data_IF_798236588712
#
_entry.id   IF_798236588712
#
_cell.length_a   1.000
_cell.length_b   1.000
_cell.length_c   1.000
_cell.angle_alpha   90.00
_cell.angle_beta   90.00
_cell.angle_gamma   90.00
#
_symmetry.space_group_name_H-M   'P 1'
#
loop_
_entity.id
_entity.type
_entity.pdbx_description
1 polymer ?
#
# COMPACT_ATOMS: atom_id res chain seq x y z
N UNK A 1 -0.40 -5.31 -56.73
CA UNK A 1 0.92 -5.19 -56.34
C UNK A 1 0.97 -4.55 -55.04
N UNK A 2 0.92 -4.60 -53.91
CA UNK A 2 2.09 -4.27 -52.48
C UNK A 2 1.52 -2.59 -52.78
N UNK A 3 1.36 -1.79 -51.50
CA UNK A 3 1.35 -2.16 -50.13
C UNK A 3 1.00 -1.69 -49.04
N UNK A 4 0.42 -2.72 -48.52
CA UNK A 4 -0.44 -2.49 -46.69
C UNK A 4 1.04 -2.40 -46.04
N UNK A 5 0.84 -0.96 -45.44
CA UNK A 5 2.09 -0.54 -44.46
C UNK A 5 1.68 0.48 -43.18
N UNK A 6 0.49 -0.22 -42.72
CA UNK A 6 0.66 -0.27 -41.24
C UNK A 6 1.25 -0.86 -40.71
N UNK A 7 2.27 -0.98 -40.11
CA UNK A 7 3.89 -1.25 -39.06
C UNK A 7 2.78 -1.42 -37.86
N UNK A 8 2.47 -2.67 -37.68
CA UNK A 8 2.36 -3.06 -35.86
C UNK A 8 4.08 -2.83 -35.69
N UNK A 9 4.12 -1.34 -35.07
CA UNK A 9 4.89 -1.21 -34.11
C UNK A 9 4.79 -2.17 -32.89
N UNK A 10 5.02 -2.91 -31.95
CA UNK A 10 4.91 -3.78 -31.46
C UNK A 10 5.65 -3.31 -30.34
N UNK A 11 4.40 -2.08 -29.84
CA UNK A 11 5.37 -1.90 -28.14
C UNK A 11 6.12 -2.55 -27.62
N UNK A 12 7.83 -2.52 -27.92
CA UNK A 12 8.43 -3.76 -27.17
C UNK A 12 8.25 -2.99 -25.55
N UNK A 13 7.67 -3.97 -25.23
CA UNK A 13 7.02 -4.30 -24.12
C UNK A 13 8.25 -4.48 -22.74
N UNK A 14 8.50 -3.71 -22.43
CA UNK A 14 9.51 -3.57 -21.38
C UNK A 14 9.41 -4.65 -20.02
N UNK A 15 9.94 -5.85 -19.79
CA UNK A 15 9.93 -5.84 -18.32
C UNK A 15 10.53 -5.50 -17.40
N UNK A 16 9.43 -5.25 -16.26
CA UNK A 16 10.52 -4.47 -14.81
C UNK A 16 10.15 -5.40 -13.88
N UNK A 17 11.59 -5.41 -13.43
CA UNK A 17 11.85 -6.35 -12.45
C UNK A 17 11.67 -6.00 -10.69
N UNK A 18 11.20 -6.22 -9.65
CA UNK A 18 12.01 -5.39 -8.45
C UNK A 18 13.66 -4.80 -8.47
N UNK A 19 14.45 -5.81 -8.87
CA UNK A 19 15.69 -5.46 -9.07
C UNK A 19 15.91 -4.35 -9.55
N UNK A 20 15.16 -4.19 -10.79
CA UNK A 20 15.82 -2.95 -11.81
C UNK A 20 15.09 -1.77 -11.25
N UNK A 21 13.66 -1.59 -10.32
CA UNK A 21 13.57 -0.89 -9.49
C UNK A 21 14.35 -0.60 -8.43
N UNK A 22 14.90 -1.03 -7.92
CA UNK A 22 15.50 -0.91 -6.38
C UNK A 22 16.87 -0.46 -7.02
N UNK A 23 17.29 -0.56 -8.64
CA UNK A 23 18.49 0.18 -8.91
C UNK A 23 18.22 1.26 -9.58
N UNK A 24 17.14 1.68 -10.06
CA UNK A 24 16.84 3.11 -10.67
C UNK A 24 16.54 4.14 -9.22
N UNK A 25 15.66 3.25 -8.62
CA UNK A 25 15.94 3.91 -7.05
C UNK A 25 17.15 4.66 -6.64
N UNK A 26 18.21 3.34 -6.41
CA UNK A 26 19.78 3.94 -5.58
C UNK A 26 20.00 4.58 -6.75
N UNK A 27 19.94 4.95 -8.20
CA UNK A 27 20.69 5.34 -8.66
C UNK A 27 20.09 7.24 -8.61
N UNK A 28 18.77 7.33 -8.50
CA UNK A 28 18.08 8.97 -8.13
C UNK A 28 18.22 8.63 -6.84
N UNK A 29 18.68 8.00 -5.71
CA UNK A 29 18.88 8.38 -4.49
C UNK A 29 20.29 9.08 -4.52
N UNK A 30 21.06 8.64 -5.07
CA UNK A 30 22.76 9.26 -5.42
C UNK A 30 22.21 10.34 -6.20
N UNK A 31 21.59 10.39 -6.90
CA UNK A 31 21.90 12.08 -7.51
C UNK A 31 21.05 13.34 -6.98
N UNK A 32 20.07 12.51 -6.03
CA UNK A 32 19.78 13.28 -4.50
C UNK A 32 20.55 13.83 -3.77
N UNK A 33 22.00 13.66 -3.60
CA UNK A 33 22.91 13.28 -2.62
C UNK A 33 22.99 12.57 -1.26
N UNK A 34 22.09 12.01 -1.85
CA UNK A 34 21.88 10.91 -0.54
C UNK A 34 22.75 9.58 -0.01
N UNK A 35 23.07 9.55 1.06
CA UNK A 35 24.29 8.36 1.25
C UNK A 35 23.18 7.39 1.68
N UNK A 36 23.75 6.36 1.62
CA UNK A 36 23.22 4.39 1.54
C UNK A 36 24.18 3.83 1.85
N UNK A 37 24.67 2.39 2.18
CA UNK A 37 25.13 1.36 1.96
C UNK A 37 24.18 -0.41 1.60
N UNK A 38 24.54 -0.81 0.65
CA UNK A 38 23.73 -1.86 0.31
C UNK A 38 22.25 -2.05 0.32
N UNK A 39 21.80 -0.93 -0.55
CA UNK A 39 20.55 -0.23 -0.37
C UNK A 39 19.76 0.09 0.89
N UNK A 40 20.63 0.08 1.91
CA UNK A 40 19.77 0.33 3.13
C UNK A 40 20.96 1.83 3.62
N UNK A 41 19.90 2.91 4.43
CA UNK A 41 20.43 4.49 5.05
C UNK A 41 21.11 3.54 6.26
N UNK A 42 21.58 4.38 6.77
CA UNK A 42 22.93 4.15 8.31
C UNK A 42 21.87 4.49 9.38
N UNK A 43 20.93 5.16 9.11
CA UNK A 43 19.91 5.50 10.42
C UNK A 43 18.36 5.90 9.79
N UNK A 44 17.21 5.64 10.66
CA UNK A 44 16.23 5.17 10.41
C UNK A 44 15.89 6.64 9.65
N UNK A 45 16.41 8.06 10.01
CA UNK A 45 15.62 9.54 10.14
C UNK A 45 16.83 9.76 9.04
N UNK A 46 17.77 8.80 8.21
CA UNK A 46 18.16 9.32 7.00
C UNK A 46 17.46 8.78 5.75
N UNK A 47 16.35 8.10 5.97
CA UNK A 47 15.33 7.46 5.15
C UNK A 47 14.11 8.93 5.43
N UNK A 48 14.06 9.48 6.19
CA UNK A 48 13.72 10.61 5.77
C UNK A 48 13.61 11.54 5.11
N UNK A 49 12.56 12.79 4.21
CA UNK A 49 13.46 13.71 3.51
C UNK A 49 13.06 14.90 3.67
N UNK A 50 12.52 15.00 5.29
CA UNK A 50 12.70 16.34 6.30
C UNK A 50 12.73 15.26 7.70
N UNK A 51 13.37 16.19 8.67
CA UNK A 51 12.91 16.34 10.09
C UNK A 51 11.63 15.86 10.40
N UNK A 52 10.75 15.56 11.04
CA UNK A 52 9.14 15.78 11.70
C UNK A 52 9.79 15.59 13.11
N UNK A 53 8.38 17.25 13.16
CA UNK A 53 8.86 17.09 14.86
C UNK A 53 7.95 15.97 15.79
N UNK A 54 7.13 15.48 15.02
CA UNK A 54 6.41 14.09 15.68
C UNK A 54 7.05 13.00 15.36
N UNK A 55 8.54 12.80 14.86
CA UNK A 55 8.76 11.93 14.50
C UNK A 55 9.38 10.78 15.53
N UNK A 56 9.29 10.92 16.72
CA UNK A 56 9.49 10.31 18.28
C UNK A 56 7.87 9.31 18.27
N UNK A 57 7.36 10.31 18.30
CA UNK A 57 5.83 9.82 18.46
C UNK A 57 5.63 8.36 17.32
N UNK A 58 5.48 9.01 15.92
CA UNK A 58 5.38 8.68 14.92
C UNK A 58 6.10 6.69 14.86
N UNK A 59 7.61 6.97 15.58
CA UNK A 59 8.96 5.97 15.62
C UNK A 59 8.33 5.07 16.69
N UNK A 60 7.81 5.58 17.76
CA UNK A 60 6.61 4.93 18.88
C UNK A 60 5.70 3.53 18.27
N UNK A 61 4.82 4.77 17.40
CA UNK A 61 3.74 3.80 16.73
C UNK A 61 3.91 2.86 15.62
N UNK A 62 5.24 3.13 14.85
CA UNK A 62 5.82 2.12 14.05
C UNK A 62 6.51 1.23 14.68
N UNK A 63 7.18 0.98 16.24
CA UNK A 63 7.69 0.27 17.30
C UNK A 63 6.50 -1.03 17.73
N UNK A 64 5.81 -0.39 17.65
CA UNK A 64 4.28 -1.18 18.62
C UNK A 64 3.85 -2.15 16.96
N UNK A 65 4.09 -1.69 16.59
CA UNK A 65 3.68 -2.98 15.00
C UNK A 65 4.61 -4.02 14.90
N UNK A 66 3.90 -4.98 14.42
CA UNK A 66 4.66 -6.60 14.53
C UNK A 66 6.20 -6.60 13.23
N UNK A 67 5.76 -5.85 12.22
CA UNK A 67 6.60 -5.67 11.46
C UNK A 67 8.24 -5.54 11.52
N UNK A 68 8.70 -5.52 12.86
CA UNK A 68 10.32 -4.97 13.26
C UNK A 68 10.66 -3.68 12.53
N UNK A 69 9.64 -3.04 12.07
CA UNK A 69 10.42 -1.91 10.95
C UNK A 69 11.40 -1.57 10.67
N UNK A 70 11.49 -1.00 12.69
CA UNK A 70 12.78 0.17 12.90
C UNK A 70 14.06 -0.88 13.45
N UNK A 71 14.10 -1.88 13.92
CA UNK A 71 14.64 -2.92 14.58
C UNK A 71 15.93 -3.17 13.72
N UNK A 72 17.24 -3.63 13.96
CA UNK A 72 18.08 -4.00 13.10
C UNK A 72 19.27 -3.43 12.30
N UNK A 73 20.18 -3.68 12.44
CA UNK A 73 20.98 -2.99 10.69
C UNK A 73 20.38 -2.94 9.35
N UNK A 74 19.93 -3.78 9.29
CA UNK A 74 19.23 -3.54 8.26
C UNK A 74 17.47 -3.80 8.35
N UNK A 75 17.03 -2.83 9.00
CA UNK A 75 15.50 -2.86 9.30
C UNK A 75 14.54 -2.33 7.70
N UNK A 76 13.58 -2.90 8.02
CA UNK A 76 12.76 -2.32 7.03
C UNK A 76 12.67 -0.58 6.43
N UNK A 77 12.89 -0.14 7.90
CA UNK A 77 12.61 1.16 7.34
C UNK A 77 13.31 1.99 6.80
N UNK A 78 15.02 1.13 6.75
CA UNK A 78 16.20 1.84 6.76
C UNK A 78 16.20 1.41 4.86
N UNK A 79 15.05 0.26 4.20
CA UNK A 79 15.68 0.37 2.77
C UNK A 79 15.09 0.96 2.10
N UNK A 80 16.07 1.40 1.14
CA UNK A 80 15.56 2.38 -0.29
C UNK A 80 13.92 2.01 -0.82
N UNK A 81 13.88 0.64 -1.00
CA UNK A 81 12.45 -0.01 -0.98
C UNK A 81 11.41 0.28 0.42
N UNK A 82 11.74 0.92 0.88
CA UNK A 82 10.57 0.96 2.46
C UNK A 82 9.48 1.66 1.48
N UNK A 83 8.35 0.60 2.14
CA UNK A 83 6.68 0.99 1.72
C UNK A 83 6.62 1.60 3.27
N UNK A 84 7.13 1.46 4.31
CA UNK A 84 6.83 2.25 5.49
C UNK A 84 7.62 3.48 5.96
N UNK A 85 8.60 3.91 5.29
CA UNK A 85 9.53 5.24 4.92
C UNK A 85 8.64 6.08 3.51
N UNK A 86 8.03 5.13 2.62
CA UNK A 86 7.42 6.20 2.00
C UNK A 86 5.82 6.43 2.11
N UNK A 87 5.29 6.06 3.26
CA UNK A 87 4.14 6.19 4.39
C UNK A 87 4.57 6.91 4.57
N UNK A 88 5.21 7.27 6.07
CA UNK A 88 5.68 7.99 7.07
C UNK A 88 5.49 9.42 5.84
N UNK A 89 6.67 8.99 4.91
CA UNK A 89 7.04 10.57 4.31
C UNK A 89 5.83 11.12 3.53
N UNK A 90 5.09 10.31 3.58
CA UNK A 90 3.68 11.10 2.93
C UNK A 90 2.82 11.69 4.18
N UNK A 91 3.03 10.59 5.27
CA UNK A 91 1.26 10.93 6.16
C UNK A 91 1.91 11.94 7.63
N UNK A 92 3.36 11.34 7.50
CA UNK A 92 4.29 12.50 8.90
C UNK A 92 3.31 13.82 8.94
N UNK A 93 3.36 14.79 8.02
CA UNK A 93 2.84 16.28 7.82
C UNK A 93 1.59 16.00 8.42
N UNK A 94 0.48 14.97 7.49
CA UNK A 94 -1.16 15.00 7.15
C UNK A 94 -1.55 14.43 8.88
N UNK A 95 -0.53 13.71 9.71
CA UNK A 95 -0.82 13.51 11.09
C UNK A 95 -0.65 14.49 11.65
N UNK A 96 0.50 15.61 11.48
CA UNK A 96 0.69 16.69 12.37
C UNK A 96 -0.30 18.16 12.19
N UNK A 97 -0.86 18.05 11.11
CA UNK A 97 -1.74 19.33 10.37
C UNK A 97 -3.08 17.99 10.14
N UNK A 98 -3.55 17.19 11.30
CA UNK A 98 -4.64 16.63 10.81
C UNK A 98 -5.93 17.07 10.72
N UNK A 99 -6.52 18.40 11.11
CA UNK A 99 -7.31 19.19 10.43
C UNK A 99 -7.01 20.20 9.65
N UNK A 100 -6.61 20.12 9.21
CA UNK A 100 -6.43 20.34 7.93
C UNK A 100 -6.47 20.06 6.50
N UNK A 101 -6.59 18.32 6.70
CA UNK A 101 -6.53 17.28 5.83
C UNK A 101 -8.18 16.95 5.35
N UNK A 102 -8.50 17.10 4.30
CA UNK A 102 -9.60 16.28 3.67
C UNK A 102 -9.70 15.36 2.65
N UNK A 103 -10.05 14.63 3.30
CA UNK A 103 -9.95 13.10 1.61
C UNK A 103 -11.62 12.42 1.21
N UNK A 104 -11.40 12.26 -0.09
CA UNK A 104 -12.55 11.75 -0.57
C UNK A 104 -14.32 12.29 0.34
N UNK A 105 -13.97 13.82 0.09
CA UNK A 105 -15.03 14.51 0.70
C UNK A 105 -15.19 14.67 1.97
N UNK A 106 -14.58 14.01 2.84
CA UNK A 106 -14.40 14.19 4.44
C UNK A 106 -13.23 15.05 5.08
N UNK A 107 -13.82 15.75 6.37
CA UNK A 107 -12.93 17.03 6.61
C UNK A 107 -12.85 16.45 8.31
N UNK A 108 -12.08 17.56 9.38
CA UNK A 108 -12.26 17.34 10.27
C UNK A 108 -12.05 16.38 10.95
N UNK A 109 -11.00 15.68 10.87
CA UNK A 109 -10.23 14.37 11.16
C UNK A 109 -10.02 14.40 12.18
N UNK A 110 -9.93 14.03 13.70
CA UNK A 110 -9.31 14.03 14.52
C UNK A 110 -7.96 13.09 15.24
N UNK A 111 -8.32 12.00 14.75
CA UNK A 111 -7.18 10.53 15.23
C UNK A 111 -6.81 9.77 14.21
N UNK A 112 -5.27 9.97 13.81
CA UNK A 112 -4.64 9.12 13.08
C UNK A 112 -3.37 8.36 14.11
N UNK A 113 -3.05 7.13 13.47
CA UNK A 113 -2.21 6.49 13.63
C UNK A 113 -0.96 5.60 12.85
N UNK A 114 -0.32 5.34 13.15
CA UNK A 114 0.87 4.63 11.80
C UNK A 114 0.35 2.80 12.41
N UNK A 115 0.81 2.04 11.81
CA UNK A 115 0.92 0.44 12.12
C UNK A 115 -0.33 -0.18 13.16
N UNK A 116 -1.65 0.51 12.71
CA UNK A 116 -2.62 0.26 13.85
C UNK A 116 -3.59 -0.82 13.52
N UNK A 117 -3.14 -1.72 14.66
CA UNK A 117 -3.30 -3.10 14.69
C UNK A 117 -4.85 -3.11 14.54
N UNK A 118 -5.54 -4.22 13.55
CA UNK A 118 -7.34 -4.54 13.53
C UNK A 118 -7.35 -5.48 13.34
N UNK A 119 -7.66 -6.44 14.58
CA UNK A 119 -8.05 -7.71 14.71
C UNK A 119 -8.87 -8.48 13.82
N UNK A 120 -8.36 -9.61 13.39
CA UNK A 120 -9.66 -10.51 12.47
C UNK A 120 -10.12 -11.44 12.79
N UNK A 121 -10.08 -11.84 14.37
CA UNK A 121 -10.20 -12.50 15.17
C UNK A 121 -9.07 -14.08 15.24
N UNK A 122 -8.56 -13.74 14.21
CA UNK A 122 -7.12 -14.86 13.94
C UNK A 122 -5.66 -14.75 14.02
N UNK A 123 -6.10 -12.97 13.49
CA UNK A 123 -4.60 -12.32 13.21
C UNK A 123 -4.93 -11.20 13.32
N UNK A 124 -3.86 -10.38 13.67
CA UNK A 124 -3.93 -8.86 13.89
C UNK A 124 -2.74 -8.55 12.69
N UNK A 125 -3.32 -8.10 11.57
CA UNK A 125 -2.80 -6.99 10.51
C UNK A 125 -2.47 -5.88 11.18
N UNK A 126 -1.50 -4.96 10.36
CA UNK A 126 -1.37 -4.05 11.02
C UNK A 126 -1.35 -2.97 9.88
N UNK A 127 -2.22 -2.10 10.04
CA UNK A 127 -2.75 -0.98 9.28
C UNK A 127 -1.58 -0.29 8.63
N UNK A 128 -1.31 0.51 8.12
CA UNK A 128 0.28 1.32 7.77
C UNK A 128 -0.39 2.97 8.18
N UNK A 129 -1.45 3.16 8.27
CA UNK A 129 -1.61 4.36 8.28
C UNK A 129 -3.19 4.97 8.40
N UNK A 130 -3.89 4.86 9.60
CA UNK A 130 -4.88 4.94 10.45
C UNK A 130 -5.94 6.36 10.08
N UNK A 131 -6.64 7.15 9.81
CA UNK A 131 -6.99 8.13 10.21
C UNK A 131 -8.78 7.68 10.46
N UNK A 132 -9.30 8.77 11.16
CA UNK A 132 -10.57 8.71 11.71
C UNK A 132 -11.16 10.31 12.28
N UNK A 133 -12.29 10.50 11.34
CA UNK A 133 -13.31 11.71 12.54
C UNK A 133 -14.49 10.42 13.23
N UNK A 134 -15.42 11.79 13.26
CA UNK A 134 -16.74 11.24 14.01
C UNK A 134 -17.65 10.52 12.85
N UNK A 135 -17.57 10.44 11.41
CA UNK A 135 -18.46 10.00 10.93
C UNK A 135 -17.77 8.73 9.87
N UNK A 136 -16.61 8.60 9.88
CA UNK A 136 -16.06 7.77 8.72
C UNK A 136 -14.42 7.88 9.36
N UNK A 137 -14.12 6.46 9.12
CA UNK A 137 -12.27 6.10 9.14
C UNK A 137 -11.92 5.71 7.87
N UNK A 138 -10.49 6.08 7.53
CA UNK A 138 -9.70 5.34 6.38
C UNK A 138 -8.54 4.88 6.97
N UNK A 139 -8.36 3.45 6.05
CA UNK A 139 -7.38 2.35 6.52
C UNK A 139 -6.43 2.44 5.41
N UNK A 140 -5.44 3.19 5.33
CA UNK A 140 -4.46 2.91 4.27
C UNK A 140 -3.13 1.82 4.27
N UNK A 141 -3.41 0.95 3.41
CA UNK A 141 -2.41 -0.26 2.69
C UNK A 141 -1.37 0.39 1.89
N UNK A 142 -0.08 0.98 2.64
CA UNK A 142 0.83 1.29 1.56
C UNK A 142 1.44 -0.15 0.56
N UNK A 143 1.92 0.15 -0.69
CA UNK A 143 2.76 -0.33 -1.17
C UNK A 143 3.63 0.66 -1.84
N UNK A 144 5.12 0.24 -2.24
CA UNK A 144 6.54 0.90 -2.63
C UNK A 144 6.42 0.03 -4.48
N UNK A 145 7.03 -1.07 -4.00
CA UNK A 145 7.14 -1.83 -4.94
C UNK A 145 7.19 -3.13 -4.80
N UNK A 146 6.48 -3.70 -3.69
CA UNK A 146 6.20 -4.97 -3.56
C UNK A 146 5.27 -5.78 -4.53
N UNK A 147 4.05 -4.77 -5.33
CA UNK A 147 3.56 -5.06 -6.31
C UNK A 147 4.00 -5.42 -7.84
N UNK A 148 5.65 -5.45 -7.62
CA UNK A 148 6.30 -6.09 -8.80
C UNK A 148 6.70 -7.40 -8.80
N UNK A 149 6.10 -8.07 -7.90
CA UNK A 149 6.49 -9.39 -7.13
C UNK A 149 5.39 -10.16 -7.08
N UNK A 150 5.18 -11.26 -8.07
CA UNK A 150 3.46 -11.54 -7.66
C UNK A 150 3.48 -12.92 -7.23
N UNK A 151 2.52 -13.03 -6.40
CA UNK A 151 2.41 -13.82 -5.15
C UNK A 151 0.82 -14.73 -5.32
N UNK A 152 0.91 -16.18 -5.28
CA UNK A 152 -0.19 -16.69 -4.94
C UNK A 152 -1.04 -16.12 -3.85
N UNK A 153 -2.33 -15.73 -3.98
CA UNK A 153 -3.39 -15.55 -3.09
C UNK A 153 -3.68 -16.06 -1.67
N UNK A 154 -3.04 -17.30 -1.58
CA UNK A 154 -3.58 -18.30 -0.84
C UNK A 154 -2.34 -19.22 -1.23
N UNK A 155 -1.26 -18.77 -0.42
CA UNK A 155 0.21 -19.66 -0.45
C UNK A 155 0.22 -20.10 1.14
N UNK A 156 1.13 -21.05 1.04
CA UNK A 156 1.51 -21.88 2.39
C UNK A 156 2.90 -21.32 3.04
N UNK A 157 2.67 -20.73 3.91
CA UNK A 157 3.86 -20.18 4.78
C UNK A 157 5.05 -21.37 5.34
N UNK A 158 6.26 -21.33 5.01
CA UNK A 158 7.19 -21.84 5.77
C UNK A 158 6.47 -22.07 7.47
N UNK A 159 6.63 -23.84 7.47
CA UNK A 159 6.13 -24.05 8.62
C UNK A 159 4.58 -24.37 9.19
N UNK A 160 3.74 -23.92 7.91
CA UNK A 160 2.35 -24.04 7.86
C UNK A 160 2.05 -25.22 7.34
N UNK A 161 0.90 -25.27 7.83
CA UNK A 161 -0.04 -26.65 6.96
C UNK A 161 -1.07 -26.19 6.17
N UNK A 162 -1.44 -24.61 6.69
CA UNK A 162 -2.94 -24.14 5.96
C UNK A 162 -2.10 -22.91 5.58
N UNK A 163 -3.34 -22.74 3.97
CA UNK A 163 -2.97 -21.65 3.36
C UNK A 163 -3.17 -20.19 4.04
N UNK A 164 -2.52 -18.98 3.96
CA UNK A 164 -2.65 -17.84 4.66
C UNK A 164 -4.43 -17.13 4.34
N UNK A 165 -5.44 -17.77 3.33
CA UNK A 165 -6.51 -17.14 3.32
C UNK A 165 -7.40 -18.65 4.06
N UNK A 166 -6.99 -19.78 3.44
CA UNK A 166 -7.72 -21.14 3.79
C UNK A 166 -7.94 -21.37 5.55
N UNK A 167 -6.89 -20.75 6.29
CA UNK A 167 -7.30 -20.38 7.85
C UNK A 167 -8.62 -19.58 8.13
N UNK A 168 -8.87 -18.71 7.40
CA UNK A 168 -10.29 -18.25 8.15
C UNK A 168 -11.52 -18.81 7.83
N UNK A 169 -11.45 -19.74 6.14
CA UNK A 169 -12.44 -20.74 5.76
C UNK A 169 -12.30 -22.06 7.08
N UNK A 170 -11.40 -22.43 7.51
CA UNK A 170 -11.52 -23.03 8.33
C UNK A 170 -12.30 -22.54 9.96
N UNK A 171 -11.96 -21.52 10.25
CA UNK A 171 -12.33 -21.15 11.60
C UNK A 171 -13.26 -20.36 10.84
N UNK A 172 -14.45 -20.19 10.56
CA UNK A 172 -15.61 -19.41 9.92
C UNK A 172 -16.56 -19.22 11.03
N UNK A 173 -16.61 -19.96 11.59
CA UNK A 173 -17.93 -20.08 12.75
C UNK A 173 -16.76 -18.97 13.89
N UNK A 174 -15.71 -18.90 14.18
CA UNK A 174 -14.80 -17.91 15.08
C UNK A 174 -15.08 -16.22 14.35
N UNK A 175 -15.35 -16.08 12.87
CA UNK A 175 -15.57 -14.94 12.87
C UNK A 175 -17.15 -14.24 12.96
N UNK A 176 -17.04 -13.08 12.52
CA UNK A 176 -18.59 -12.60 12.06
C UNK A 176 -18.60 -11.79 10.96
N UNK A 177 -18.23 -12.82 10.13
CA UNK A 177 -18.02 -12.35 8.34
C UNK A 177 -19.77 -12.80 7.77
N UNK A 178 -20.18 -12.45 6.70
CA UNK A 178 -21.09 -12.23 6.14
C UNK A 178 -21.46 -13.93 5.49
N UNK A 179 -21.78 -14.92 5.50
CA UNK A 179 -21.52 -15.87 4.33
C UNK A 179 -21.48 -15.81 3.50
N UNK A 180 -21.95 -14.94 2.52
CA UNK A 180 -21.53 -14.22 1.10
C UNK A 180 -20.07 -14.18 1.33
N UNK A 181 -19.87 -13.33 1.99
CA UNK A 181 -17.87 -12.83 2.25
C UNK A 181 -17.18 -13.88 1.93
N UNK A 182 -17.25 -15.13 2.35
CA UNK A 182 -16.65 -16.06 2.57
C UNK A 182 -16.97 -16.87 0.91
N UNK A 183 -18.16 -16.92 0.46
CA UNK A 183 -18.30 -17.61 -0.88
C UNK A 183 -17.53 -16.93 -1.60
N UNK A 184 -17.95 -15.96 -1.95
CA UNK A 184 -18.02 -14.63 -3.03
C UNK A 184 -16.17 -14.07 -3.16
N UNK A 185 -15.48 -14.17 -1.90
CA UNK A 185 -14.70 -13.86 -1.78
C UNK A 185 -12.96 -14.80 -1.27
N UNK A 186 -13.58 -15.37 -0.15
CA UNK A 186 -12.79 -15.96 0.42
C UNK A 186 -12.16 -17.25 -0.71
N UNK A 187 -13.24 -17.98 -0.65
CA UNK A 187 -13.48 -18.90 -0.95
C UNK A 187 -12.80 -19.18 -2.77
N UNK A 188 -13.04 -17.67 -3.45
CA UNK A 188 -12.96 -17.38 -4.98
C UNK A 188 -10.98 -17.72 -4.81
N UNK A 189 -10.62 -16.30 -4.22
CA UNK A 189 -9.13 -16.44 -4.22
C UNK A 189 -8.59 -17.43 -3.39
N UNK A 190 -9.03 -18.12 -2.82
CA UNK A 190 -8.54 -19.77 -2.52
C UNK A 190 -8.30 -20.61 -3.10
N UNK A 191 -9.21 -20.93 -4.52
CA UNK A 191 -9.15 -21.42 -5.33
C UNK A 191 -8.17 -20.81 -6.68
N UNK A 192 -7.92 -19.25 -6.35
CA UNK A 192 -6.58 -19.22 -7.46
C UNK A 192 -5.14 -19.59 -7.74
N UNK A 193 -4.90 -20.31 -8.85
CA UNK A 193 -3.25 -21.20 -8.41
C UNK A 193 -2.59 -20.35 -9.28
N UNK A 194 -3.37 -18.96 -10.12
CA UNK A 194 -1.82 -18.65 -10.45
C UNK A 194 -1.73 -17.08 -9.67
N UNK A 195 -0.08 -16.75 -9.88
CA UNK A 195 0.19 -15.76 -9.00
C UNK A 195 -0.41 -14.28 -9.69
N UNK A 196 -0.44 -13.03 -8.55
CA UNK A 196 -0.94 -12.29 -9.08
C UNK A 196 0.02 -11.27 -7.90
N UNK A 197 -0.20 -10.11 -9.00
CA UNK A 197 0.50 -8.45 -8.71
C UNK A 197 -0.27 -7.85 -7.15
N UNK A 198 -1.53 -7.94 -7.00
CA UNK A 198 -1.99 -7.71 -6.37
C UNK A 198 -1.91 -8.40 -4.99
N UNK A 199 -1.75 -8.24 -3.84
CA UNK A 199 -1.52 -8.57 -1.96
C UNK A 199 -2.63 -9.50 -1.80
N UNK A 200 -3.65 -9.73 -2.76
CA UNK A 200 -5.72 -10.29 -2.52
C UNK A 200 -5.33 -10.62 -0.91
N UNK A 201 -4.41 -11.30 -0.10
CA UNK A 201 -4.26 -12.14 0.68
C UNK A 201 -4.27 -11.14 2.11
N UNK A 202 -3.44 -10.02 1.80
CA UNK A 202 -3.12 -8.98 2.57
C UNK A 202 -4.15 -7.70 2.66
N UNK A 203 -5.33 -7.94 1.62
CA UNK A 203 -6.18 -6.72 1.56
C UNK A 203 -7.47 -7.61 2.30
N UNK A 204 -7.72 -8.96 2.06
CA UNK A 204 -8.85 -9.90 2.47
C UNK A 204 -8.29 -9.71 4.17
N UNK A 205 -7.43 -9.67 4.99
CA UNK A 205 -7.02 -9.92 5.66
C UNK A 205 -7.26 -8.58 6.69
N UNK A 206 -7.14 -7.16 6.16
CA UNK A 206 -7.54 -5.91 6.12
C UNK A 206 -8.91 -5.34 6.37
N UNK A 207 -10.20 -6.04 5.30
CA UNK A 207 -11.32 -6.04 5.05
C UNK A 207 -11.84 -6.75 6.45
N UNK A 208 -11.29 -7.79 6.45
CA UNK A 208 -11.82 -9.00 7.55
C UNK A 208 -11.47 -7.79 8.87
N UNK A 209 -10.50 -7.29 9.30
CA UNK A 209 -10.14 -6.58 10.56
C UNK A 209 -11.12 -5.38 10.47
N UNK A 210 -10.85 -4.64 9.42
CA UNK A 210 -12.00 -3.38 9.29
C UNK A 210 -13.23 -3.76 9.35
N UNK A 211 -13.95 -4.36 9.05
CA UNK A 211 -15.33 -5.50 9.13
C UNK A 211 -15.56 -5.66 10.44
N UNK A 212 -15.14 -6.23 11.29
CA UNK A 212 -14.75 -6.41 12.42
C UNK A 212 -14.37 -5.40 13.87
N UNK A 213 -14.19 -4.81 13.18
CA UNK A 213 -14.08 -2.96 13.60
C UNK A 213 -15.60 -2.80 14.31
N UNK A 214 -15.88 -2.80 15.43
CA UNK A 214 -17.14 -2.29 15.98
C UNK A 214 -17.46 -0.90 16.36
N UNK A 215 -17.92 -0.04 15.25
CA UNK A 215 -18.02 1.15 14.90
C UNK A 215 -19.11 1.51 13.73
N UNK A 216 -19.95 2.25 14.24
CA UNK A 216 -21.12 2.77 13.30
C UNK A 216 -20.59 3.81 12.16
N UNK A 217 -18.99 4.26 11.77
CA UNK A 217 -18.80 4.88 11.35
C UNK A 217 -18.36 3.98 9.85
N UNK A 218 -18.48 5.00 8.80
CA UNK A 218 -18.40 4.56 7.26
C UNK A 218 -16.93 4.19 7.15
N UNK A 219 -16.71 3.21 6.65
CA UNK A 219 -14.97 2.16 6.69
C UNK A 219 -15.06 2.09 5.21
N UNK A 220 -13.25 2.53 5.07
CA UNK A 220 -13.03 2.70 3.99
C UNK A 220 -11.29 2.05 4.03
N UNK A 221 -11.22 0.83 3.19
CA UNK A 221 -9.83 0.62 3.24
C UNK A 221 -9.37 0.89 1.79
N UNK A 222 -8.50 1.86 1.79
CA UNK A 222 -7.35 2.74 1.20
C UNK A 222 -6.09 1.52 0.48
N UNK A 223 -5.84 1.42 -0.35
CA UNK A 223 -5.09 0.71 -1.21
C UNK A 223 -4.03 1.60 -1.99
N UNK A 224 -2.94 2.39 -1.37
CA UNK A 224 -2.25 3.13 -1.68
C UNK A 224 -0.80 2.38 -2.54
N UNK A 225 -0.92 3.01 -3.42
CA UNK A 225 0.28 2.21 -4.15
C UNK A 225 1.50 3.30 -5.63
N UNK A 226 2.05 2.95 -5.22
CA UNK A 226 3.20 3.55 -6.13
C UNK A 226 3.44 3.25 -7.70
N UNK A 227 3.71 3.90 -8.49
CA UNK A 227 3.92 3.97 -9.78
C UNK A 227 4.93 4.60 -10.60
N UNK A 228 5.73 4.18 -11.29
CA UNK A 228 6.85 4.60 -12.00
C UNK A 228 6.27 5.69 -12.78
N UNK A 229 7.02 6.97 -13.04
CA UNK A 229 6.66 7.62 -14.05
C UNK A 229 6.25 7.51 -15.67
N UNK A 230 7.17 6.03 -16.00
CA UNK A 230 6.92 5.74 -17.09
C UNK A 230 5.84 4.16 -17.23
N UNK A 231 4.99 4.08 -16.30
CA UNK A 231 4.22 2.77 -15.82
C UNK A 231 3.58 2.54 -17.04
N UNK A 232 3.30 3.21 -18.14
CA UNK A 232 2.35 3.17 -19.31
C UNK A 232 3.39 1.92 -20.16
N UNK A 233 4.64 1.94 -19.80
CA UNK A 233 5.80 1.43 -20.93
C UNK A 233 6.01 -0.20 -20.16
N UNK A 234 5.10 -0.81 -19.10
CA UNK A 234 5.49 -1.90 -18.47
C UNK A 234 3.73 -2.38 -18.52
N UNK A 235 3.66 -4.14 -19.30
CA UNK A 235 2.49 -4.63 -19.22
C UNK A 235 2.21 -4.99 -17.65
N UNK A 236 2.92 -5.15 -16.55
CA UNK A 236 2.55 -5.68 -15.42
C UNK A 236 2.11 -4.44 -14.28
N UNK A 237 1.85 -3.60 -14.99
CA UNK A 237 0.73 -2.18 -14.10
C UNK A 237 -0.28 -2.31 -14.78
N UNK A 238 -0.42 -2.49 -15.81
CA UNK A 238 -1.57 -3.03 -16.76
C UNK A 238 -2.36 -3.89 -16.27
N UNK A 239 -1.50 -5.18 -15.68
CA UNK A 239 -2.27 -6.20 -15.19
C UNK A 239 -2.43 -6.26 -13.69
N UNK A 240 -1.66 -5.51 -13.20
CA UNK A 240 -2.05 -5.10 -11.67
C UNK A 240 -3.13 -4.44 -10.98
N UNK A 241 -3.56 -3.08 -11.78
CA UNK A 241 -4.66 -2.61 -12.67
C UNK A 241 -5.99 -3.40 -12.80
N UNK A 242 -5.67 -4.46 -13.51
CA UNK A 242 -6.82 -5.32 -14.03
C UNK A 242 -7.05 -5.88 -12.25
N UNK A 243 -6.32 -6.23 -11.89
CA UNK A 243 -6.59 -7.76 -10.54
C UNK A 243 -6.99 -6.34 -9.50
N UNK A 244 -6.91 -5.13 -9.27
CA UNK A 244 -7.27 -4.38 -8.26
C UNK A 244 -8.81 -4.00 -8.90
N UNK A 245 -9.27 -3.77 -9.80
CA UNK A 245 -10.44 -3.58 -10.35
C UNK A 245 -11.40 -4.98 -10.40
N UNK A 246 -10.74 -5.75 -10.65
CA UNK A 246 -11.62 -7.59 -10.18
C UNK A 246 -11.68 -7.19 -8.54
N UNK A 247 -10.67 -7.29 -7.49
CA UNK A 247 -10.95 -6.99 -6.27
C UNK A 247 -12.05 -5.88 -5.74
N UNK A 248 -12.09 -4.42 -6.30
CA UNK A 248 -12.63 -3.66 -6.41
C UNK A 248 -14.53 -4.03 -6.67
N UNK A 249 -14.38 -4.62 -7.45
CA UNK A 249 -15.72 -4.96 -8.36
C UNK A 249 -16.58 -6.33 -7.61
N UNK A 250 -15.70 -7.42 -6.71
CA UNK A 250 -16.08 -8.47 -5.64
C UNK A 250 -16.59 -7.76 -4.87
N UNK A 251 -15.68 -6.52 -4.39
CA UNK A 251 -16.02 -5.96 -2.72
C UNK A 251 -17.14 -4.97 -2.92
N UNK A 252 -18.02 -4.80 -4.44
CA UNK A 252 -18.84 -3.72 -4.39
C UNK A 252 -20.29 -4.36 -3.47
N UNK A 253 -20.45 -5.83 -3.69
CA UNK A 253 -21.71 -5.96 -2.82
C UNK A 253 -21.75 -5.85 -1.58
N UNK A 254 -20.63 -5.21 -0.92
CA UNK A 254 -20.52 -5.84 0.61
C UNK A 254 -20.20 -4.18 0.74
N UNK A 255 -20.86 -3.16 -0.17
CA UNK A 255 -20.35 -1.45 0.40
C UNK A 255 -21.02 -1.15 1.12
N UNK A 256 -22.09 -1.27 1.79
CA UNK A 256 -22.09 -1.01 3.03
C UNK A 256 -21.71 -1.50 4.28
N UNK A 257 -20.54 -2.70 4.51
CA UNK A 257 -19.89 -2.99 5.26
C UNK A 257 -18.45 -2.16 5.12
N UNK A 258 -17.97 -2.01 3.72
CA UNK A 258 -16.67 -1.34 3.39
C UNK A 258 -16.72 -1.38 1.96
N UNK A 259 -15.91 0.11 2.08
CA UNK A 259 -15.21 0.77 0.41
C UNK A 259 -14.45 0.51 0.57
N UNK A 260 -13.91 -0.21 -0.21
CA UNK A 260 -12.52 -0.57 -1.06
C UNK A 260 -11.94 0.82 -2.00
N UNK A 261 -11.11 1.53 -1.85
CA UNK A 261 -10.43 2.80 -2.52
C UNK A 261 -9.23 2.47 -2.73
N UNK A 262 -8.66 2.34 -4.22
CA UNK A 262 -7.36 2.26 -4.95
C UNK A 262 -6.86 3.59 -5.24
N UNK A 263 -5.65 3.78 -4.77
CA UNK A 263 -5.40 5.19 -5.69
C UNK A 263 -3.92 5.49 -5.89
N UNK A 264 -3.32 5.68 -6.65
CA UNK A 264 -2.22 5.97 -6.73
C UNK A 264 -1.65 6.61 -5.63
N UNK A 265 -0.32 7.01 -5.37
CA UNK A 265 0.55 8.09 -4.53
C UNK A 265 0.53 9.27 -5.33
N UNK A 266 0.92 8.99 -6.86
CA UNK A 266 1.44 10.54 -7.52
C UNK A 266 -0.28 11.12 -7.78
N UNK A 267 -1.63 10.37 -7.57
CA UNK A 267 -2.53 10.77 -7.25
C UNK A 267 -3.23 10.95 -6.44
N UNK A 268 -2.58 10.66 -5.14
CA UNK A 268 -3.14 11.21 -3.47
C UNK A 268 -1.92 12.55 -3.87
N UNK A 269 -0.80 12.00 -4.12
CA UNK A 269 -0.20 13.79 -3.72
C UNK A 269 -0.65 14.97 -4.68
N UNK A 270 -0.92 14.48 -5.91
CA UNK A 270 -2.03 15.61 -6.75
C UNK A 270 -3.03 16.55 -6.23
N UNK A 271 -3.54 15.71 -5.81
CA UNK A 271 -4.96 16.06 -4.72
C UNK A 271 -4.92 17.09 -3.94
N UNK A 272 -3.38 16.75 -3.14
CA UNK A 272 -2.83 17.72 -2.43
C UNK A 272 -1.91 18.86 -2.91
N UNK A 273 -1.84 19.36 -4.00
CA UNK A 273 -0.70 20.63 -3.86
C UNK A 273 -1.56 21.41 -3.76
N UNK A 274 -2.53 21.90 -4.41
CA UNK A 274 -3.42 23.27 -3.66
C UNK A 274 -3.43 23.52 -2.44
N UNK A 275 -3.43 22.41 -1.62
CA UNK A 275 -3.52 22.52 -0.16
C UNK A 275 -1.95 23.41 0.22
N UNK A 276 -2.84 24.64 0.76
CA UNK A 276 -1.68 25.59 0.89
C UNK A 276 -0.13 24.84 2.16
N UNK A 277 -1.00 24.01 3.35
CA UNK A 277 -0.45 23.07 4.53
C UNK A 277 1.15 22.18 3.79
N UNK A 278 0.49 21.46 2.60
CA UNK A 278 0.86 20.02 2.48
C UNK A 278 1.86 20.23 0.86
N UNK A 279 1.51 21.58 0.11
CA UNK A 279 2.02 21.77 -1.08
C UNK A 279 3.72 21.86 -0.92
N UNK A 280 4.35 22.41 -0.24
CA UNK A 280 5.66 22.54 -0.15
C UNK A 280 6.52 21.21 0.23
N UNK A 281 5.59 20.70 0.88
CA UNK A 281 6.06 18.95 1.74
C UNK A 281 6.09 17.94 0.16
N UNK A 282 4.79 17.69 -0.21
CA UNK A 282 4.58 17.17 -1.24
C UNK A 282 5.45 17.57 -2.78
N UNK A 283 5.47 18.32 -2.74
CA UNK A 283 6.89 18.83 -3.61
C UNK A 283 8.33 17.74 -3.75
N UNK A 284 8.26 17.79 -2.35
CA UNK A 284 9.86 17.14 -1.92
C UNK A 284 9.80 15.80 -2.23
N UNK A 285 8.33 15.10 -1.43
CA UNK A 285 8.16 13.60 -1.86
C UNK A 285 7.77 13.68 -2.75
N UNK A 286 7.76 14.53 -3.88
CA UNK A 286 7.64 13.94 -5.07
C UNK A 286 8.41 13.99 -6.14
N UNK A 287 9.29 15.00 -5.78
CA UNK A 287 10.98 15.13 -5.53
C UNK A 287 11.94 14.06 -5.16
N UNK A 288 11.49 13.03 -4.22
CA UNK A 288 12.06 12.23 -4.12
C UNK A 288 11.65 10.90 -4.47
N UNK A 289 10.31 10.22 -4.57
CA UNK A 289 9.79 9.07 -5.18
C UNK A 289 9.31 9.41 -6.50
N UNK A 290 9.25 10.32 -7.10
CA UNK A 290 8.31 10.03 -8.76
C UNK A 290 9.59 9.97 -9.98
N UNK A 291 10.18 8.17 -9.86
CA UNK A 291 11.08 7.99 -10.33
C UNK A 291 10.72 7.54 -11.75
N UNK A 292 11.31 8.02 -12.66
CA UNK A 292 11.38 6.81 -13.94
C UNK A 292 12.57 5.59 -13.92
N UNK A 293 11.74 4.86 -14.61
CA UNK A 293 12.36 3.34 -14.72
C UNK A 293 13.00 3.32 -15.83
N UNK A 294 14.23 2.89 -16.09
CA UNK A 294 14.87 2.26 -17.15
C UNK A 294 15.34 1.09 -17.14
N UNK A 295 15.67 0.74 -17.92
CA UNK A 295 16.04 -1.12 -18.05
C UNK A 295 17.96 -0.84 -18.15
#
# INVERSE_FOLDING_TARGET
>A
MLTSSNKNIKKMIMEITESIAVRNIATHCKALGLQFSNNYFDRNEDNLIEQYSNWELIASEISDGKGNELKGEKSKFKALRSSCALCVNTFAPIKQYISDFNFLGDSDFTYSKFEKGLPTGISTPDIDFYIKNNDSFYAFESKYIEHLTPKLPNWIGSGETVGNLQKYVNRQNELNLPDRFIEEILNYYINIQTKMYLDVSQLIKHVIGIMNHKTDLKKTLVYIYWLPVNHLDFELFEKHEAEINEFKERLYSFKNLINFHPITYINFWNSLENNERFRDHIKKVKHRYNIKVTN
#
